data_IF_561039906374
#
_entry.id   IF_561039906374
#
_cell.length_a   1.000
_cell.length_b   1.000
_cell.length_c   1.000
_cell.angle_alpha   90.00
_cell.angle_beta   90.00
_cell.angle_gamma   90.00
#
_symmetry.space_group_name_H-M   'P 1'
#
loop_
_entity.id
_entity.type
_entity.pdbx_description
1 polymer ?
#
# COMPACT_ATOMS: atom_id res chain seq x y z
N UNK A 1 48.36 -13.47 -29.20
CA UNK A 1 47.60 -12.29 -28.79
C UNK A 1 46.28 -12.57 -28.06
N UNK A 2 46.27 -11.83 -26.87
CA UNK A 2 45.17 -12.37 -25.89
C UNK A 2 43.57 -11.85 -26.82
N UNK A 3 42.92 -13.08 -26.88
CA UNK A 3 41.36 -13.29 -27.14
C UNK A 3 40.67 -12.66 -26.47
N UNK A 4 39.63 -11.87 -27.64
CA UNK A 4 38.54 -10.92 -27.12
C UNK A 4 38.02 -11.49 -25.65
N UNK A 5 38.01 -10.93 -24.92
CA UNK A 5 37.68 -11.78 -23.92
C UNK A 5 35.95 -11.31 -24.21
N UNK A 6 35.00 -12.41 -23.96
CA UNK A 6 33.78 -12.51 -24.44
C UNK A 6 33.28 -11.75 -22.87
N UNK A 7 32.51 -10.11 -23.38
CA UNK A 7 31.92 -9.56 -22.04
C UNK A 7 30.40 -10.24 -22.49
N UNK A 8 30.16 -10.90 -21.10
CA UNK A 8 28.72 -11.40 -21.60
C UNK A 8 27.88 -10.39 -21.80
N UNK A 9 27.14 -10.51 -23.02
CA UNK A 9 26.33 -9.84 -23.21
C UNK A 9 24.93 -10.30 -22.81
N UNK A 10 24.86 -10.98 -21.30
CA UNK A 10 23.77 -11.10 -20.46
C UNK A 10 23.82 -10.81 -19.41
N UNK A 11 24.24 -9.10 -19.26
CA UNK A 11 23.95 -8.67 -18.10
C UNK A 11 22.33 -8.32 -18.34
N UNK A 12 21.36 -9.50 -17.85
CA UNK A 12 19.82 -9.40 -18.13
C UNK A 12 19.63 -8.13 -16.92
N UNK A 13 19.31 -7.28 -17.21
CA UNK A 13 18.88 -6.06 -16.40
C UNK A 13 17.92 -6.53 -16.42
N UNK A 14 17.37 -6.99 -15.19
CA UNK A 14 16.42 -7.32 -13.95
C UNK A 14 15.33 -6.10 -14.44
N UNK A 15 14.69 -6.20 -15.06
CA UNK A 15 13.57 -4.88 -15.25
C UNK A 15 12.64 -5.43 -13.98
N UNK A 16 12.94 -4.73 -13.23
CA UNK A 16 12.01 -5.18 -12.05
C UNK A 16 11.13 -4.26 -12.23
N UNK A 17 9.70 -4.83 -12.10
CA UNK A 17 8.25 -4.56 -12.62
C UNK A 17 8.38 -2.88 -11.83
N UNK A 18 8.33 -2.23 -12.76
CA UNK A 18 8.26 -0.46 -12.49
C UNK A 18 6.64 -0.14 -12.68
N UNK A 19 6.01 0.27 -11.62
CA UNK A 19 4.52 1.04 -11.53
C UNK A 19 4.96 2.06 -12.62
N UNK A 20 3.51 2.11 -13.48
CA UNK A 20 3.07 3.07 -14.68
C UNK A 20 2.36 3.59 -14.41
N UNK A 21 2.20 5.01 -14.92
CA UNK A 21 1.64 6.07 -15.14
C UNK A 21 0.51 6.24 -13.69
N UNK A 22 -0.88 5.88 -13.56
CA UNK A 22 -1.84 6.29 -12.53
C UNK A 22 -1.44 5.02 -11.09
N UNK A 23 -0.36 3.86 -11.24
CA UNK A 23 -0.04 3.23 -10.52
C UNK A 23 1.14 3.70 -9.82
N UNK A 24 1.68 4.43 -9.76
CA UNK A 24 2.54 5.18 -8.53
C UNK A 24 1.46 6.35 -7.99
N UNK A 25 0.03 6.96 -8.32
CA UNK A 25 -0.85 7.68 -7.62
C UNK A 25 -0.82 6.84 -6.62
N UNK A 26 -1.31 5.46 -6.04
CA UNK A 26 -1.90 4.71 -5.17
C UNK A 26 -1.10 4.52 -3.75
N UNK A 27 0.26 4.95 -3.60
CA UNK A 27 0.82 4.76 -2.52
C UNK A 27 1.13 6.47 -1.96
N UNK A 28 1.00 7.16 -3.03
CA UNK A 28 1.08 8.57 -2.50
C UNK A 28 -0.37 8.76 -2.09
N UNK A 29 -1.54 8.77 -2.69
CA UNK A 29 -2.77 8.96 -2.46
C UNK A 29 -3.32 7.97 -0.95
N UNK A 30 -2.73 7.10 -0.51
CA UNK A 30 -2.94 6.44 0.40
C UNK A 30 -2.25 6.90 1.45
N UNK A 31 -0.72 7.34 1.64
CA UNK A 31 -0.35 7.98 2.67
C UNK A 31 -1.06 9.44 3.13
N UNK A 32 -1.17 10.35 1.87
CA UNK A 32 -1.67 11.42 2.05
C UNK A 32 -3.17 11.21 2.55
N UNK A 33 -3.88 10.17 2.42
CA UNK A 33 -5.47 9.72 3.34
C UNK A 33 -5.68 9.83 4.47
N UNK A 34 -4.57 9.07 4.42
CA UNK A 34 -3.63 8.70 6.04
C UNK A 34 -3.26 10.05 7.13
N UNK A 35 -2.82 11.20 6.68
CA UNK A 35 -2.57 12.43 7.71
C UNK A 35 -4.05 13.22 7.00
N UNK A 36 -4.59 13.26 6.19
CA UNK A 36 -5.04 14.69 5.59
C UNK A 36 -7.07 14.08 6.50
N UNK A 37 -7.32 12.69 6.10
CA UNK A 37 -8.76 12.23 6.33
C UNK A 37 -9.15 12.84 8.06
N UNK A 38 -8.14 11.94 8.84
CA UNK A 38 -8.50 12.06 10.34
C UNK A 38 -8.33 13.51 10.79
N UNK A 39 -7.42 14.69 9.91
CA UNK A 39 -7.74 15.98 10.16
C UNK A 39 -9.37 16.12 10.12
N UNK A 40 -10.21 15.80 9.74
CA UNK A 40 -11.77 16.27 8.92
C UNK A 40 -12.51 15.05 9.91
N UNK A 41 -11.92 13.85 10.41
CA UNK A 41 -12.61 13.35 10.73
C UNK A 41 -13.07 13.90 12.51
N UNK A 42 -11.93 13.82 13.15
CA UNK A 42 -11.87 14.18 14.46
C UNK A 42 -12.51 15.35 14.66
N UNK A 43 -12.70 16.29 14.02
CA UNK A 43 -13.38 17.53 14.43
C UNK A 43 -15.26 17.09 14.28
N UNK A 44 -15.51 16.06 13.12
CA UNK A 44 -16.87 16.19 12.53
C UNK A 44 -17.68 14.95 13.50
N UNK A 45 -16.68 13.95 14.23
CA UNK A 45 -17.48 13.49 15.07
C UNK A 45 -17.03 13.71 16.57
N UNK A 46 -16.04 14.42 16.63
CA UNK A 46 -15.70 15.00 18.41
C UNK A 46 -14.61 14.17 18.71
N UNK A 47 -13.87 14.76 19.31
CA UNK A 47 -12.62 13.52 20.60
C UNK A 47 -13.17 12.44 20.86
N UNK A 48 -13.84 12.45 21.37
CA UNK A 48 -14.44 11.00 22.46
C UNK A 48 -14.93 10.17 21.71
N UNK A 49 -15.94 10.12 20.20
CA UNK A 49 -16.17 9.42 19.21
C UNK A 49 -15.37 9.46 18.39
N UNK A 50 -14.25 9.76 18.03
CA UNK A 50 -13.51 9.85 16.50
C UNK A 50 -12.52 8.42 16.20
N UNK A 51 -12.01 8.26 17.19
CA UNK A 51 -11.49 6.83 17.23
C UNK A 51 -12.16 5.90 15.80
N UNK A 52 -12.98 5.17 16.51
CA UNK A 52 -13.84 4.07 15.60
C UNK A 52 -13.96 4.38 14.23
N UNK A 53 -14.82 5.89 13.59
CA UNK A 53 -14.58 6.27 12.58
C UNK A 53 -12.81 6.27 11.80
N UNK A 54 -12.26 7.13 12.78
CA UNK A 54 -10.78 7.50 12.25
C UNK A 54 -10.38 6.08 11.62
N UNK A 55 -10.38 4.67 12.82
CA UNK A 55 -9.90 3.61 12.38
C UNK A 55 -10.46 2.43 11.18
N UNK A 56 -11.29 2.78 11.49
CA UNK A 56 -12.41 2.30 9.97
C UNK A 56 -11.87 3.01 8.76
N UNK A 57 -12.25 4.03 8.82
CA UNK A 57 -11.50 4.65 7.57
C UNK A 57 -9.77 4.68 7.30
N UNK A 58 -8.44 4.35 8.32
CA UNK A 58 -7.25 3.97 8.24
C UNK A 58 -6.79 2.51 7.66
N UNK A 59 -7.88 1.07 8.31
CA UNK A 59 -7.89 0.39 8.08
C UNK A 59 -8.35 -0.14 6.38
N UNK A 60 -9.83 0.64 5.91
CA UNK A 60 -10.33 0.76 4.91
C UNK A 60 -9.91 1.38 3.88
N UNK A 61 -9.05 2.49 4.06
CA UNK A 61 -7.83 2.69 2.84
C UNK A 61 -6.56 2.04 2.66
N UNK A 62 -6.15 1.26 3.49
CA UNK A 62 -5.09 0.06 3.77
C UNK A 62 -5.71 -1.17 3.16
N UNK A 63 -7.63 -1.74 2.89
CA UNK A 63 -7.44 -2.61 2.23
C UNK A 63 -7.67 -1.80 0.96
N UNK A 64 -8.48 -0.99 0.45
CA UNK A 64 -8.71 -0.28 -1.19
C UNK A 64 -7.47 -0.24 -1.43
N UNK A 65 -6.54 0.55 -0.94
CA UNK A 65 -5.32 0.36 -1.89
C UNK A 65 -4.02 -0.26 -1.90
N UNK A 66 -4.28 -1.99 -0.98
CA UNK A 66 -3.80 -2.76 -1.17
C UNK A 66 -4.74 -3.83 -2.14
N UNK A 67 -5.84 -3.56 -2.16
CA UNK A 67 -6.51 -4.37 -3.29
C UNK A 67 -6.45 -3.60 -4.70
N UNK A 68 -6.37 -2.63 -4.71
CA UNK A 68 -5.96 -1.79 -6.14
C UNK A 68 -4.26 -1.82 -6.39
N UNK A 69 -4.01 -2.13 -5.55
CA UNK A 69 -2.13 -2.70 -5.97
C UNK A 69 -2.02 -4.03 -6.56
N UNK A 70 -2.48 -4.74 -5.78
CA UNK A 70 -2.35 -6.14 -6.03
C UNK A 70 -3.45 -6.35 -7.07
N UNK A 71 -4.44 -5.82 -6.87
CA UNK A 71 -5.32 -5.93 -8.70
C UNK A 71 -4.35 -5.34 -10.27
N UNK A 72 -3.68 -4.36 -10.03
CA UNK A 72 -2.99 -3.81 -11.33
C UNK A 72 -1.53 -3.76 -11.46
N UNK A 73 -0.57 -4.24 -9.78
CA UNK A 73 0.41 -4.17 -10.38
C UNK A 73 1.05 -5.46 -8.79
N UNK A 74 1.88 -6.61 -9.98
CA UNK A 74 1.48 -7.95 -8.86
C UNK A 74 3.31 -7.76 -8.45
N UNK A 75 3.50 -7.81 -6.95
CA UNK A 75 4.34 -8.79 -6.35
C UNK A 75 5.54 -7.52 -5.75
N UNK A 76 5.34 -6.29 -5.09
CA UNK A 76 5.98 -6.34 -3.83
C UNK A 76 5.24 -5.52 -2.55
N UNK A 77 6.17 -5.77 -1.76
CA UNK A 77 5.58 -5.74 -0.39
C UNK A 77 5.64 -3.97 -0.03
N UNK A 78 6.04 -3.55 -1.00
CA UNK A 78 6.20 -1.97 -0.81
C UNK A 78 5.13 -1.20 -0.16
N UNK A 79 3.83 -1.64 -0.85
CA UNK A 79 2.14 -0.46 -0.59
C UNK A 79 2.08 -1.23 1.22
N UNK A 80 2.22 -2.45 1.29
CA UNK A 80 1.86 -2.98 2.53
C UNK A 80 2.79 -2.08 3.96
N UNK A 81 3.91 -2.16 3.50
CA UNK A 81 4.90 -1.29 4.21
C UNK A 81 4.80 -0.42 4.49
N UNK A 82 4.65 0.61 3.07
CA UNK A 82 4.01 1.87 2.96
C UNK A 82 3.01 2.12 4.35
N UNK A 83 1.58 0.97 4.23
CA UNK A 83 0.34 1.48 5.11
C UNK A 83 1.01 1.39 6.49
N UNK A 84 1.95 0.51 6.59
CA UNK A 84 2.51 0.95 8.35
C UNK A 84 2.58 1.78 8.80
N UNK A 85 3.69 2.13 7.44
CA UNK A 85 4.66 3.61 7.74
C UNK A 85 3.53 4.90 7.74
N UNK A 86 2.65 4.53 6.85
CA UNK A 86 1.24 6.24 6.82
C UNK A 86 0.75 5.70 7.85
N UNK A 87 0.23 4.60 8.85
CA UNK A 87 -0.30 4.47 9.83
C UNK A 87 0.47 5.07 11.31
N UNK A 88 1.63 4.98 11.31
CA UNK A 88 2.55 5.39 12.01
C UNK A 88 2.80 6.64 11.99
N UNK A 89 2.60 7.78 10.72
CA UNK A 89 2.66 8.79 10.60
C UNK A 89 1.45 9.21 11.29
N UNK A 90 0.14 8.37 10.72
CA UNK A 90 -1.30 9.22 11.76
C UNK A 90 -1.08 9.43 12.98
N UNK A 91 -0.55 7.86 13.83
CA UNK A 91 0.28 7.59 15.45
C UNK A 91 0.45 8.76 16.14
N UNK A 92 1.55 9.31 14.82
CA UNK A 92 2.45 10.71 15.86
C UNK A 92 1.46 11.82 15.85
N UNK A 93 0.65 11.78 14.77
CA UNK A 93 -0.43 13.08 14.75
C UNK A 93 -1.41 13.22 15.52
N UNK A 94 -1.97 11.82 15.41
CA UNK A 94 -3.22 11.88 16.44
C UNK A 94 -3.59 10.48 17.33
N UNK A 95 -2.56 9.66 17.67
CA UNK A 95 -3.12 8.87 18.73
C UNK A 95 -1.84 8.98 19.37
N UNK A 96 -2.40 8.32 20.89
CA UNK A 96 -1.62 7.84 22.15
C UNK A 96 -0.12 6.67 21.40
N UNK A 97 0.34 6.57 21.86
CA UNK A 97 1.89 5.48 22.13
C UNK A 97 1.42 3.68 22.33
N UNK A 98 0.40 3.68 22.71
CA UNK A 98 0.12 2.52 22.56
C UNK A 98 -0.81 1.86 21.34
N UNK A 99 -0.90 2.78 20.59
CA UNK A 99 -2.05 2.46 19.09
C UNK A 99 -0.25 1.76 18.27
N UNK A 100 0.60 1.41 18.26
CA UNK A 100 1.96 1.25 17.56
C UNK A 100 1.15 -0.16 16.83
N UNK A 101 0.57 -0.77 17.05
CA UNK A 101 0.05 -2.09 16.70
C UNK A 101 -0.92 -2.47 15.80
N UNK A 102 -1.53 -0.87 15.24
CA UNK A 102 -2.41 -1.37 14.31
C UNK A 102 -1.37 -0.54 13.05
N UNK A 103 -0.16 -0.15 12.80
CA UNK A 103 0.80 -0.41 12.21
C UNK A 103 0.53 -1.44 11.60
N UNK A 104 0.98 -2.53 12.41
CA UNK A 104 1.41 -3.71 11.71
C UNK A 104 -0.37 -4.23 11.36
N UNK A 105 -1.63 -3.67 11.82
CA UNK A 105 -2.50 -4.03 11.41
C UNK A 105 -2.76 -3.91 9.91
N UNK A 106 -2.67 -2.27 9.41
CA UNK A 106 -2.52 -1.58 8.62
C UNK A 106 -1.91 -2.40 7.47
N UNK A 107 -0.55 -2.47 7.49
CA UNK A 107 0.46 -3.42 6.75
C UNK A 107 -0.52 -4.99 6.24
N UNK A 108 -0.68 -5.48 7.18
CA UNK A 108 -1.57 -6.80 7.21
C UNK A 108 -2.39 -6.73 6.21
N UNK A 109 -3.58 -5.75 6.41
CA UNK A 109 -4.78 -5.34 6.00
C UNK A 109 -4.56 -4.96 4.60
N UNK A 110 -4.00 -4.11 3.85
CA UNK A 110 -3.30 -4.31 2.90
C UNK A 110 -2.52 -5.14 2.38
N UNK A 111 -1.85 -6.22 2.54
CA UNK A 111 -1.34 -7.32 2.09
C UNK A 111 -1.98 -8.35 2.07
N UNK A 112 -3.60 -8.91 2.94
CA UNK A 112 -4.22 -9.12 3.04
C UNK A 112 -5.31 -8.92 1.39
N UNK A 113 -5.66 -7.72 1.26
CA UNK A 113 -5.94 -7.10 -0.14
C UNK A 113 -5.15 -6.95 -0.70
N UNK A 114 -4.69 -6.83 -1.07
CA UNK A 114 -3.32 -7.32 -2.56
C UNK A 114 -3.52 -8.92 -3.20
N UNK A 115 -3.30 -9.72 -2.24
CA UNK A 115 -3.24 -11.00 -2.41
C UNK A 115 -4.90 -11.13 -3.31
N UNK A 116 -5.61 -10.87 -2.46
CA UNK A 116 -7.25 -11.10 -2.61
C UNK A 116 -7.25 -10.24 -4.09
N UNK A 117 -6.77 -9.09 -4.88
CA UNK A 117 -6.91 -8.33 -5.73
C UNK A 117 -5.74 -8.74 -6.67
N UNK A 118 -4.83 -9.49 -6.47
CA UNK A 118 -4.04 -10.45 -7.04
C UNK A 118 -4.55 -11.70 -7.41
N UNK A 119 -5.21 -12.86 -6.96
CA UNK A 119 -5.99 -13.72 -6.93
C UNK A 119 -7.43 -13.38 -8.21
N UNK A 120 -7.94 -12.53 -8.18
CA UNK A 120 -9.23 -12.22 -8.94
C UNK A 120 -8.47 -11.31 -10.38
N UNK A 121 -7.27 -10.98 -10.25
CA UNK A 121 -6.76 -10.75 -11.43
C UNK A 121 -6.31 -11.78 -12.29
N UNK A 122 -5.83 -12.80 -11.57
CA UNK A 122 -5.71 -14.10 -12.78
C UNK A 122 -6.87 -14.96 -13.16
N UNK A 123 -8.22 -14.39 -12.81
CA UNK A 123 -9.11 -15.54 -13.48
C UNK A 123 -9.19 -14.93 -15.04
N UNK A 124 -9.00 -16.13 -15.94
CA UNK A 124 -9.05 -16.38 -17.38
C UNK A 124 -10.29 -15.55 -17.86
N UNK A 125 -10.31 -14.17 -18.76
CA UNK A 125 -11.35 -13.56 -19.46
C UNK A 125 -12.08 -14.83 -20.79
N UNK A 126 -12.83 -15.45 -20.01
CA UNK A 126 -13.43 -16.36 -21.03
C UNK A 126 -13.76 -15.74 -22.59
N UNK A 127 -13.13 -15.74 -23.49
CA UNK A 127 -13.07 -15.47 -24.90
C UNK A 127 -14.75 -15.73 -25.19
N UNK A 128 -15.23 -14.67 -25.71
CA UNK A 128 -16.67 -14.84 -26.18
C UNK A 128 -16.43 -14.62 -27.56
#
# INVERSE_FOLDING_TARGET
>A
MPSTQDIPADAETDEQPNRSGWQKATPVIMVLAYVLVPLILIPAFGSDKALIPVLVFLFGNAAVAGFIDGWTFRDTFSLPILAGVGFWLAKVLYFNDGTFLYALGCAATAAIAMFAGQALSKEPQVSA
#
